data_IF_014133251008
#
_entry.id   IF_014133251008
#
_cell.length_a   1.000
_cell.length_b   1.000
_cell.length_c   1.000
_cell.angle_alpha   90.00
_cell.angle_beta   90.00
_cell.angle_gamma   90.00
#
_symmetry.space_group_name_H-M   'P 1'
#
loop_
_entity.id
_entity.type
_entity.pdbx_description
1 polymer ?
#
# COMPACT_ATOMS: atom_id res chain seq x y z
N UNK A 1 1.69 20.75 38.30
CA UNK A 1 0.78 20.99 37.27
C UNK A 1 -0.44 19.02 37.12
N UNK A 2 -0.08 17.72 37.36
CA UNK A 2 -0.80 16.92 37.09
C UNK A 2 -2.22 17.50 38.47
N UNK A 3 -1.89 17.88 39.67
CA UNK A 3 -2.78 17.84 40.75
C UNK A 3 -4.30 18.61 40.15
N UNK A 4 -4.72 19.87 39.65
CA UNK A 4 -5.88 20.06 38.69
C UNK A 4 -6.63 19.25 38.09
N UNK A 5 -5.69 18.35 37.51
CA UNK A 5 -6.71 17.10 36.54
C UNK A 5 -6.83 15.89 37.36
N UNK A 6 -5.94 15.90 38.29
CA UNK A 6 -6.43 14.55 39.44
C UNK A 6 -8.11 15.10 40.03
N UNK A 7 -7.67 16.33 40.64
CA UNK A 7 -9.27 17.18 41.19
C UNK A 7 -10.22 17.05 40.56
N UNK A 8 -9.55 17.40 38.78
CA UNK A 8 -10.89 17.53 37.83
C UNK A 8 -11.53 15.83 37.89
N UNK A 9 -10.65 14.80 37.70
CA UNK A 9 -10.96 13.32 37.24
C UNK A 9 -11.48 13.03 38.42
N UNK A 10 -11.27 13.28 40.11
CA UNK A 10 -12.40 12.41 41.34
C UNK A 10 -13.52 13.37 40.98
N UNK A 11 -13.81 15.11 40.62
CA UNK A 11 -15.12 15.49 40.86
C UNK A 11 -15.93 15.01 39.64
N UNK A 12 -15.54 14.95 38.09
CA UNK A 12 -16.67 14.58 37.20
C UNK A 12 -15.86 13.32 36.41
N UNK A 13 -16.85 12.50 36.67
CA UNK A 13 -16.34 11.19 36.25
C UNK A 13 -16.85 10.57 34.90
N UNK A 14 -18.10 11.68 34.82
CA UNK A 14 -18.18 11.36 33.16
C UNK A 14 -17.27 12.56 32.30
N UNK A 15 -15.68 13.18 32.14
CA UNK A 15 -15.16 13.68 31.55
C UNK A 15 -13.78 12.73 31.67
N UNK A 16 -13.56 10.96 31.95
CA UNK A 16 -12.81 10.59 31.98
C UNK A 16 -12.22 10.26 30.57
N UNK A 17 -13.20 9.75 29.84
CA UNK A 17 -13.03 8.96 28.05
C UNK A 17 -12.26 10.36 27.52
N UNK A 18 -12.89 11.84 27.62
CA UNK A 18 -12.29 12.84 27.19
C UNK A 18 -11.38 13.45 27.56
N UNK A 19 -10.55 13.03 29.01
CA UNK A 19 -9.37 13.05 29.67
C UNK A 19 -8.49 11.98 29.25
N UNK A 20 -8.41 10.96 28.98
CA UNK A 20 -7.83 9.75 28.27
C UNK A 20 -7.93 9.97 26.81
N UNK A 21 -8.78 10.33 26.05
CA UNK A 21 -8.32 10.50 25.03
C UNK A 21 -7.73 11.70 24.76
N UNK A 22 -7.30 12.70 25.34
CA UNK A 22 -6.09 13.87 25.64
C UNK A 22 -4.98 13.65 26.10
N UNK A 23 -4.96 12.56 26.94
CA UNK A 23 -3.64 11.90 27.25
C UNK A 23 -2.85 11.52 26.54
N UNK A 24 -4.07 10.09 25.96
CA UNK A 24 -3.34 9.62 24.73
C UNK A 24 -3.03 10.48 23.94
N UNK A 25 -3.47 11.66 23.12
CA UNK A 25 -3.42 11.99 21.71
C UNK A 25 -2.10 12.87 21.83
N UNK A 26 -1.86 13.36 23.38
CA UNK A 26 -0.35 14.27 23.74
C UNK A 26 0.50 13.44 24.21
N UNK A 27 0.46 12.28 24.51
CA UNK A 27 1.87 11.26 24.68
C UNK A 27 3.08 11.83 24.43
N UNK A 28 4.20 11.58 25.13
CA UNK A 28 5.63 11.82 24.85
C UNK A 28 5.98 10.39 24.06
N UNK A 29 6.65 10.25 23.06
CA UNK A 29 7.20 9.10 22.70
C UNK A 29 8.18 7.99 23.84
N UNK A 30 7.79 6.68 24.09
CA UNK A 30 8.44 6.17 25.06
C UNK A 30 8.15 6.67 27.10
N UNK A 31 6.59 7.17 26.66
CA UNK A 31 6.00 7.27 28.18
C UNK A 31 5.80 5.87 28.74
N UNK A 32 6.25 5.45 28.60
CA UNK A 32 6.40 3.33 29.35
C UNK A 32 7.89 2.92 29.50
N UNK A 33 8.98 3.73 29.31
CA UNK A 33 10.05 3.67 30.01
C UNK A 33 10.32 4.35 30.92
N UNK A 34 9.77 5.63 31.48
CA UNK A 34 9.79 6.36 32.43
C UNK A 34 8.70 6.30 33.41
N UNK A 35 8.80 6.02 35.10
CA UNK A 35 7.47 6.36 35.89
C UNK A 35 7.37 8.15 35.58
N UNK A 36 5.81 7.93 35.49
CA UNK A 36 4.85 7.47 36.21
C UNK A 36 4.36 6.15 35.18
N UNK A 37 4.72 6.12 34.24
CA UNK A 37 4.35 4.49 33.12
C UNK A 37 2.68 5.45 32.73
N UNK A 38 2.17 6.84 32.53
CA UNK A 38 1.15 6.97 32.11
C UNK A 38 1.39 7.94 31.13
N UNK A 39 0.40 7.26 30.08
CA UNK A 39 0.83 8.33 28.93
C UNK A 39 -0.15 9.73 28.88
N UNK A 40 0.91 10.31 30.10
CA UNK A 40 1.09 12.05 30.13
C UNK A 40 1.42 12.76 29.11
N UNK A 41 0.89 14.26 28.98
CA UNK A 41 1.86 15.00 28.01
C UNK A 41 2.88 15.43 28.89
N UNK A 42 3.58 15.73 28.06
CA UNK A 42 5.25 16.02 29.02
C UNK A 42 5.22 17.07 29.55
N UNK A 43 5.67 17.74 30.28
CA UNK A 43 6.36 19.13 31.19
C UNK A 43 6.42 20.35 30.27
N UNK A 44 7.78 19.43 29.16
CA UNK A 44 7.74 20.36 28.05
C UNK A 44 6.53 21.48 27.18
N UNK A 45 6.03 20.07 27.18
CA UNK A 45 4.52 20.47 26.01
C UNK A 45 3.73 21.33 27.13
N UNK A 46 3.73 21.10 28.02
CA UNK A 46 2.84 21.84 28.80
C UNK A 46 3.05 22.93 29.28
N UNK A 47 4.18 23.12 29.81
CA UNK A 47 4.86 24.59 30.07
C UNK A 47 4.83 25.49 28.23
N UNK A 48 5.18 25.16 27.67
CA UNK A 48 4.78 25.88 26.17
C UNK A 48 3.56 26.20 25.81
N UNK A 49 2.56 25.05 25.81
CA UNK A 49 1.46 25.30 25.79
C UNK A 49 0.72 26.60 26.67
N UNK A 50 0.68 26.37 27.92
CA UNK A 50 1.01 27.66 28.79
C UNK A 50 1.07 29.13 28.97
N UNK A 51 2.49 28.84 28.70
CA UNK A 51 3.07 30.12 27.86
C UNK A 51 2.60 30.87 26.69
N UNK A 52 2.07 30.13 25.84
CA UNK A 52 1.28 30.58 24.40
C UNK A 52 -0.37 30.94 24.66
N UNK A 53 -0.72 30.24 26.34
CA UNK A 53 -2.05 30.53 26.44
C UNK A 53 -2.55 31.80 26.98
N UNK A 54 -1.85 31.48 28.08
CA UNK A 54 -1.20 32.27 29.12
C UNK A 54 -0.44 33.92 29.35
N UNK A 55 0.51 33.16 29.04
CA UNK A 55 1.98 34.18 28.70
C UNK A 55 2.61 33.66 29.50
N UNK A 56 2.03 32.66 30.61
CA UNK A 56 3.23 32.47 32.09
C UNK A 56 3.49 30.47 31.89
N UNK A 57 4.46 30.12 31.78
CA UNK A 57 4.69 28.75 31.31
C UNK A 57 4.03 28.09 33.04
N UNK A 58 3.97 28.57 33.84
CA UNK A 58 3.75 28.09 35.11
C UNK A 58 1.87 28.01 35.59
N UNK A 59 1.61 28.93 35.06
CA UNK A 59 -0.12 29.45 34.81
C UNK A 59 -0.49 27.85 35.55
N UNK A 60 -1.85 28.09 36.19
CA UNK A 60 -2.59 27.28 37.22
C UNK A 60 -3.70 27.49 35.70
N UNK A 61 -4.58 26.95 34.86
CA UNK A 61 -5.51 27.25 34.40
C UNK A 61 -6.91 27.04 35.29
N UNK A 62 -8.38 28.01 35.15
CA UNK A 62 -9.06 27.84 35.52
C UNK A 62 -10.23 26.82 35.27
N UNK A 63 -10.47 25.65 36.24
CA UNK A 63 -11.28 24.63 36.04
C UNK A 63 -12.32 24.28 35.01
N UNK A 64 -12.82 25.58 34.57
CA UNK A 64 -13.86 25.87 33.42
C UNK A 64 -13.12 25.88 32.46
N UNK A 65 -12.09 26.18 32.02
CA UNK A 65 -10.98 26.36 31.04
C UNK A 65 -11.00 24.72 30.50
N UNK A 66 -10.32 24.83 31.96
CA UNK A 66 -9.82 22.77 31.29
C UNK A 66 -10.86 22.03 31.09
N UNK A 67 -11.99 22.06 31.73
CA UNK A 67 -13.18 21.30 31.22
C UNK A 67 -13.33 21.49 29.90
N UNK A 68 -13.55 23.23 29.13
CA UNK A 68 -14.06 23.55 28.34
C UNK A 68 -12.46 22.55 27.08
N UNK A 69 -11.67 23.28 27.48
CA UNK A 69 -10.51 22.26 26.35
C UNK A 69 -10.70 20.66 26.42
N UNK A 70 -10.75 19.87 27.33
CA UNK A 70 -11.05 18.88 27.49
C UNK A 70 -12.16 17.94 26.39
N UNK A 71 -13.38 18.95 26.75
CA UNK A 71 -14.62 18.62 25.82
C UNK A 71 -14.34 18.84 24.59
N UNK A 72 -14.18 20.05 24.10
CA UNK A 72 -13.82 20.41 22.55
C UNK A 72 -12.54 19.75 22.26
N UNK A 73 -11.45 19.33 23.17
CA UNK A 73 -10.61 18.32 22.17
C UNK A 73 -11.30 16.78 22.44
N UNK A 74 -12.28 16.49 22.65
CA UNK A 74 -12.63 14.90 22.59
C UNK A 74 -13.28 15.17 21.12
N UNK A 75 -14.07 16.20 21.04
CA UNK A 75 -15.56 16.43 19.91
C UNK A 75 -14.61 16.82 18.45
N UNK A 76 -13.54 17.53 18.75
CA UNK A 76 -12.98 17.82 17.39
C UNK A 76 -11.99 16.12 17.11
N UNK A 77 -11.70 15.88 17.80
CA UNK A 77 -11.15 14.13 17.41
C UNK A 77 -11.90 13.24 17.03
N UNK A 78 -13.40 13.67 17.14
CA UNK A 78 -14.73 12.61 17.18
C UNK A 78 -14.77 13.11 15.79
N UNK A 79 -15.12 14.27 15.30
CA UNK A 79 -15.47 15.20 13.88
C UNK A 79 -14.20 14.94 13.11
N UNK A 80 -13.26 14.79 13.61
CA UNK A 80 -11.84 14.35 12.60
C UNK A 80 -11.39 13.05 12.37
N UNK A 81 -11.91 12.37 12.99
CA UNK A 81 -12.05 10.77 12.64
C UNK A 81 -12.68 11.03 11.13
N UNK A 82 -12.04 10.07 10.29
CA UNK A 82 -12.79 9.94 8.76
C UNK A 82 -14.06 8.92 9.25
N UNK A 83 -15.32 9.45 8.61
CA UNK A 83 -16.49 8.41 9.00
C UNK A 83 -16.31 7.29 7.90
N UNK A 84 -15.88 6.20 8.14
CA UNK A 84 -16.13 4.87 7.38
C UNK A 84 -14.58 4.52 7.33
N UNK A 85 -13.74 5.07 8.30
CA UNK A 85 -12.21 4.09 8.41
C UNK A 85 -12.28 2.72 8.46
N UNK A 86 -11.78 2.11 7.04
CA UNK A 86 -11.24 0.41 7.73
C UNK A 86 -10.57 0.18 8.58
N UNK A 87 -10.92 -0.14 9.86
CA UNK A 87 -10.18 -0.52 10.91
C UNK A 87 -9.05 -1.43 10.63
N UNK A 88 -7.40 -1.06 11.12
CA UNK A 88 -6.08 -1.98 10.93
C UNK A 88 -6.33 -3.49 10.43
N UNK A 89 -7.00 -3.92 11.28
CA UNK A 89 -7.14 -5.16 11.48
C UNK A 89 -8.11 -5.88 9.84
N UNK A 90 -9.13 -5.25 9.66
CA UNK A 90 -9.56 -5.89 8.48
C UNK A 90 -8.97 -5.14 7.09
N UNK A 91 -8.09 -4.35 7.35
CA UNK A 91 -6.97 -4.03 6.06
C UNK A 91 -6.25 -5.41 6.20
N UNK A 92 -5.44 -5.83 7.30
CA UNK A 92 -4.83 -7.04 6.88
C UNK A 92 -5.38 -8.07 6.96
N UNK A 93 -6.52 -8.51 7.18
CA UNK A 93 -7.26 -9.71 7.03
C UNK A 93 -7.64 -9.57 5.17
N UNK A 94 -8.15 -8.72 4.91
CA UNK A 94 -8.37 -8.37 3.15
C UNK A 94 -7.36 -8.20 2.56
N UNK A 95 -5.98 -8.13 3.07
CA UNK A 95 -4.48 -8.49 2.09
C UNK A 95 -4.10 -10.00 2.33
N UNK A 96 -4.09 -10.24 3.87
CA UNK A 96 -3.95 -11.27 4.01
C UNK A 96 -4.78 -12.72 3.01
N UNK A 97 -6.29 -12.61 2.78
CA UNK A 97 -6.93 -13.03 1.72
C UNK A 97 -6.87 -12.99 0.42
N UNK A 98 -6.32 -11.70 0.13
CA UNK A 98 -6.13 -11.17 -1.62
C UNK A 98 -4.46 -12.00 -1.69
N UNK A 99 -3.75 -12.25 -1.26
CA UNK A 99 -2.38 -13.11 -1.26
C UNK A 99 -2.59 -14.59 -1.08
N UNK A 100 -3.63 -14.93 -0.18
CA UNK A 100 -3.99 -16.06 -0.27
C UNK A 100 -4.95 -17.19 -1.42
N UNK A 101 -5.58 -15.79 -2.08
CA UNK A 101 -6.28 -16.35 -2.77
C UNK A 101 -5.61 -16.29 -4.57
N UNK A 102 -4.59 -15.29 -4.56
CA UNK A 102 -3.76 -15.41 -5.65
C UNK A 102 -3.08 -16.97 -5.65
N UNK A 103 -2.00 -16.56 -4.19
CA UNK A 103 -1.39 -18.12 -4.29
C UNK A 103 -2.08 -19.50 -4.69
N UNK A 104 -3.46 -19.49 -4.09
CA UNK A 104 -4.37 -20.02 -4.68
C UNK A 104 -4.35 -20.65 -5.97
N UNK A 105 -4.66 -19.57 -6.63
CA UNK A 105 -5.26 -19.63 -7.98
C UNK A 105 -4.21 -19.30 -9.06
N UNK A 106 -2.83 -18.91 -8.67
CA UNK A 106 -1.77 -19.64 -9.02
C UNK A 106 -1.24 -20.65 -9.19
N UNK A 107 -1.21 -21.71 -8.37
CA UNK A 107 -1.20 -22.99 -8.23
C UNK A 107 -2.03 -23.81 -8.69
N UNK A 108 -2.87 -23.98 -8.90
CA UNK A 108 -3.99 -23.82 -9.91
C UNK A 108 -3.74 -23.91 -11.55
N UNK A 109 -3.35 -22.48 -11.86
CA UNK A 109 -3.10 -21.93 -13.42
C UNK A 109 -1.91 -22.73 -13.82
N UNK A 110 -0.47 -22.77 -12.92
CA UNK A 110 0.22 -23.93 -13.05
C UNK A 110 0.39 -24.65 -13.85
N UNK A 111 -0.81 -25.75 -13.76
CA UNK A 111 -1.48 -26.84 -14.59
C UNK A 111 -2.44 -26.12 -15.74
N UNK A 112 -1.33 -26.41 -16.88
CA UNK A 112 -2.26 -26.30 -18.34
C UNK A 112 -3.39 -26.73 -18.26
N UNK A 113 -3.96 -28.02 -17.84
CA UNK A 113 -5.30 -28.35 -18.05
C UNK A 113 -5.98 -27.30 -17.39
N UNK A 114 -5.96 -27.01 -16.35
CA UNK A 114 -6.94 -26.06 -15.82
C UNK A 114 -6.71 -24.24 -16.57
N UNK A 115 -5.91 -24.26 -17.47
CA UNK A 115 -5.87 -22.85 -18.22
C UNK A 115 -6.66 -23.38 -19.31
N UNK A 116 -6.18 -24.37 -19.89
CA UNK A 116 -6.72 -24.51 -21.09
C UNK A 116 -8.63 -24.98 -20.63
N UNK A 117 -9.11 -25.17 -19.86
CA UNK A 117 -10.45 -25.58 -19.41
C UNK A 117 -11.09 -24.41 -19.66
N UNK A 118 -10.90 -23.23 -19.17
CA UNK A 118 -11.39 -21.92 -18.67
C UNK A 118 -10.95 -20.93 -20.17
N UNK A 119 -10.35 -21.36 -20.96
CA UNK A 119 -9.88 -20.89 -22.06
C UNK A 119 -11.00 -21.18 -23.30
N UNK A 120 -11.26 -22.82 -23.28
CA UNK A 120 -12.00 -23.53 -24.07
C UNK A 120 -13.39 -23.21 -23.43
N UNK A 121 -13.92 -22.87 -22.58
CA UNK A 121 -15.25 -22.84 -22.30
C UNK A 121 -15.20 -20.81 -22.63
N UNK A 122 -14.41 -19.74 -22.11
CA UNK A 122 -14.83 -18.73 -22.39
C UNK A 122 -13.92 -17.74 -23.45
N UNK A 123 -13.17 -18.21 -24.18
CA UNK A 123 -12.51 -17.68 -24.84
C UNK A 123 -11.72 -16.58 -24.67
N UNK A 124 -11.50 -15.58 -25.34
CA UNK A 124 -10.42 -14.41 -24.98
C UNK A 124 -11.05 -13.79 -23.82
N UNK A 125 -12.04 -14.10 -23.16
CA UNK A 125 -12.28 -13.25 -21.50
C UNK A 125 -11.90 -14.76 -20.76
N UNK A 126 -11.87 -15.70 -20.84
CA UNK A 126 -10.93 -16.76 -19.99
C UNK A 126 -9.32 -16.68 -20.19
N UNK A 127 -9.59 -16.30 -20.90
CA UNK A 127 -7.72 -15.86 -21.18
C UNK A 127 -7.22 -14.62 -20.63
N UNK A 128 -8.11 -13.37 -20.44
CA UNK A 128 -8.22 -12.39 -19.55
C UNK A 128 -7.91 -12.64 -18.44
N UNK A 129 -8.86 -13.51 -17.51
CA UNK A 129 -8.80 -13.58 -16.52
C UNK A 129 -7.76 -14.70 -16.16
N UNK A 130 -7.53 -15.06 -16.61
CA UNK A 130 -6.16 -16.28 -17.01
C UNK A 130 -4.93 -15.41 -16.47
N UNK A 131 -4.68 -14.52 -17.32
CA UNK A 131 -3.87 -13.91 -17.93
C UNK A 131 -3.38 -12.66 -15.85
N UNK A 132 -4.63 -12.28 -15.61
CA UNK A 132 -5.01 -11.41 -14.14
C UNK A 132 -4.22 -12.45 -13.14
N UNK A 133 -4.78 -13.58 -12.98
CA UNK A 133 -4.07 -14.55 -12.01
C UNK A 133 -2.41 -14.64 -12.31
N UNK A 134 -2.31 -14.92 -13.62
CA UNK A 134 -0.64 -15.10 -13.96
C UNK A 134 0.31 -13.96 -13.59
N UNK A 135 -0.62 -12.88 -13.93
CA UNK A 135 -0.07 -11.35 -14.07
C UNK A 135 0.03 -10.78 -12.46
N UNK A 136 -0.02 -11.69 -11.45
CA UNK A 136 -0.05 -11.54 -9.67
C UNK A 136 2.11 -12.11 -9.57
N UNK A 137 2.69 -12.03 -10.13
CA UNK A 137 3.97 -12.58 -10.37
C UNK A 137 5.13 -12.97 -9.18
N UNK A 138 4.58 -12.30 -8.83
CA UNK A 138 5.07 -12.21 -6.79
C UNK A 138 5.45 -14.03 -6.20
N UNK A 139 4.30 -14.56 -6.48
CA UNK A 139 3.92 -15.74 -5.38
C UNK A 139 4.26 -16.65 -6.41
N UNK A 140 4.04 -16.83 -7.86
CA UNK A 140 4.42 -17.72 -9.19
C UNK A 140 4.62 -17.26 -10.56
N UNK A 141 5.88 -17.22 -11.38
CA UNK A 141 6.65 -16.33 -12.05
C UNK A 141 6.16 -17.12 -13.44
N UNK A 142 5.08 -17.78 -13.97
CA UNK A 142 4.82 -18.50 -14.95
C UNK A 142 3.90 -17.45 -15.80
N UNK A 143 4.73 -16.57 -16.58
CA UNK A 143 3.94 -16.09 -17.52
C UNK A 143 2.60 -16.71 -18.31
N UNK A 144 1.49 -16.61 -18.88
CA UNK A 144 0.54 -17.19 -19.77
C UNK A 144 1.01 -16.99 -20.78
N UNK A 145 1.99 -16.09 -21.48
CA UNK A 145 2.53 -15.83 -22.82
C UNK A 145 3.25 -17.44 -23.06
N UNK A 146 4.00 -18.14 -22.07
CA UNK A 146 4.44 -19.16 -22.64
C UNK A 146 3.60 -20.51 -23.09
N UNK A 147 2.00 -20.07 -23.11
CA UNK A 147 1.44 -21.02 -23.39
C UNK A 147 1.04 -20.73 -24.96
N UNK A 148 1.85 -19.66 -25.39
CA UNK A 148 1.35 -18.52 -26.95
C UNK A 148 1.01 -19.63 -27.84
N UNK A 149 2.11 -20.42 -28.13
CA UNK A 149 1.67 -21.24 -29.33
C UNK A 149 0.87 -22.17 -29.16
N UNK A 150 0.81 -22.95 -27.71
CA UNK A 150 -0.99 -24.13 -27.69
C UNK A 150 -2.25 -23.07 -28.22
N UNK A 151 -2.10 -22.02 -27.59
CA UNK A 151 -3.28 -20.81 -27.50
C UNK A 151 -2.96 -20.60 -29.84
N UNK A 152 -2.26 -20.44 -30.02
CA UNK A 152 -2.56 -20.41 -31.39
C UNK A 152 -2.66 -21.84 -32.04
N UNK A 153 -2.34 -22.87 -31.71
CA UNK A 153 -2.77 -24.13 -32.21
C UNK A 153 -4.66 -24.61 -31.77
N UNK A 154 -4.83 -23.83 -31.10
CA UNK A 154 -6.29 -23.43 -30.34
C UNK A 154 -7.47 -23.15 -30.99
N UNK A 155 -7.02 -22.46 -32.49
CA UNK A 155 -7.40 -21.01 -33.29
C UNK A 155 -7.41 -19.61 -32.86
N UNK A 156 -6.88 -19.49 -31.73
CA UNK A 156 -6.56 -17.53 -31.22
C UNK A 156 -6.00 -17.00 -32.25
N UNK A 157 -6.51 -15.95 -32.82
CA UNK A 157 -5.55 -14.82 -33.07
C UNK A 157 -4.69 -14.39 -32.71
N UNK A 158 -3.37 -14.43 -32.99
CA UNK A 158 -1.86 -13.68 -32.48
C UNK A 158 -2.41 -12.19 -31.47
N UNK A 159 -2.29 -11.26 -32.85
CA UNK A 159 -2.94 -9.97 -31.82
C UNK A 159 -3.68 -9.72 -30.86
N UNK A 160 -4.96 -10.34 -30.82
CA UNK A 160 -5.62 -9.93 -29.95
C UNK A 160 -5.49 -10.72 -28.44
N UNK A 161 -4.94 -12.11 -28.79
CA UNK A 161 -4.14 -13.00 -27.98
C UNK A 161 -3.06 -12.11 -27.03
N UNK A 162 -2.12 -11.39 -27.58
CA UNK A 162 -1.23 -10.81 -26.60
C UNK A 162 -1.57 -9.65 -26.26
N UNK A 163 -2.43 -8.44 -27.03
CA UNK A 163 -3.07 -7.29 -26.25
C UNK A 163 -4.40 -8.31 -24.92
N UNK A 164 -4.82 -9.29 -24.90
CA UNK A 164 -5.50 -9.74 -24.02
C UNK A 164 -4.38 -10.12 -22.92
N UNK A 165 -3.54 -10.85 -23.31
CA UNK A 165 -2.27 -11.27 -22.28
C UNK A 165 -1.60 -10.31 -20.98
N UNK A 166 -1.27 -9.09 -21.93
CA UNK A 166 -0.98 -7.98 -21.50
C UNK A 166 -1.75 -7.04 -20.85
N UNK A 167 -3.01 -7.29 -21.20
CA UNK A 167 -4.12 -5.96 -20.55
C UNK A 167 -4.37 -6.65 -19.15
N UNK A 168 -4.75 -8.30 -19.39
CA UNK A 168 -4.91 -9.17 -17.86
C UNK A 168 -3.88 -9.27 -17.10
N UNK A 169 -2.29 -9.33 -17.35
CA UNK A 169 -0.87 -9.17 -16.55
C UNK A 169 -0.97 -7.53 -16.33
N UNK A 170 -1.14 -6.84 -16.65
CA UNK A 170 -1.78 -5.20 -15.93
C UNK A 170 -2.64 -5.56 -15.03
N UNK A 171 -3.99 -5.81 -14.75
CA UNK A 171 -4.70 -6.13 -14.15
C UNK A 171 -4.15 -7.01 -12.64
N UNK A 172 -2.75 -7.72 -12.67
CA UNK A 172 -2.57 -8.31 -11.98
C UNK A 172 -1.54 -7.31 -11.38
N UNK A 173 -0.88 -6.05 -12.04
CA UNK A 173 -0.20 -5.00 -11.93
C UNK A 173 -1.07 -4.28 -11.04
N UNK A 174 -1.81 -4.05 -11.34
CA UNK A 174 -2.91 -3.32 -10.74
C UNK A 174 -3.01 -3.82 -9.42
N UNK A 175 -3.47 -5.20 -9.15
CA UNK A 175 -3.20 -5.52 -7.85
C UNK A 175 -2.08 -4.90 -6.96
N UNK A 176 -1.11 -5.21 -7.12
CA UNK A 176 0.30 -4.69 -6.96
C UNK A 176 -0.05 -3.72 -6.73
N UNK A 177 -0.61 -2.40 -7.06
CA UNK A 177 -0.02 -1.74 -6.87
C UNK A 177 -1.24 -0.58 -5.53
N UNK A 178 -2.33 -1.81 -5.24
CA UNK A 178 -3.52 -1.91 -4.75
C UNK A 178 -2.75 -2.28 -3.15
N UNK A 179 -1.67 -3.08 -3.43
CA UNK A 179 -1.61 -4.00 -2.12
C UNK A 179 -0.19 -2.47 -1.80
N UNK A 180 0.55 -2.04 -2.38
CA UNK A 180 1.07 -0.95 -2.44
C UNK A 180 1.38 -0.24 -1.77
N UNK A 181 -0.42 0.23 -1.87
CA UNK A 181 -0.92 1.44 -1.38
C UNK A 181 -1.33 1.39 0.09
N UNK A 182 -2.03 -0.14 -0.47
CA UNK A 182 -2.96 -0.37 1.31
C UNK A 182 -1.81 -1.15 2.41
N UNK A 183 -0.22 -1.48 2.27
CA UNK A 183 0.69 -1.22 2.73
C UNK A 183 1.22 -0.32 3.36
N UNK A 184 1.26 1.05 2.67
CA UNK A 184 1.55 2.57 3.01
C UNK A 184 0.78 2.90 4.73
N UNK A 185 -0.44 2.16 4.86
CA UNK A 185 -1.34 3.05 6.13
C UNK A 185 -0.71 1.96 6.82
N UNK A 186 -0.23 0.59 6.98
CA UNK A 186 0.44 -0.39 8.08
C UNK A 186 1.44 0.11 8.09
N UNK A 187 2.38 1.03 7.52
CA UNK A 187 3.73 0.95 7.24
C UNK A 187 4.27 1.37 9.11
N UNK A 188 4.77 0.84 9.31
CA UNK A 188 4.99 1.20 11.31
C UNK A 188 6.39 1.75 11.25
N UNK A 189 7.34 1.89 12.21
CA UNK A 189 8.61 2.06 11.98
C UNK A 189 9.61 1.99 11.32
N UNK A 190 9.82 0.54 10.85
CA UNK A 190 10.57 -0.55 10.49
C UNK A 190 10.24 -0.10 8.96
N UNK A 191 9.19 0.65 8.39
CA UNK A 191 9.21 0.78 6.86
C UNK A 191 9.16 1.73 6.65
N UNK A 192 9.70 3.07 7.90
CA UNK A 192 9.94 4.32 7.61
C UNK A 192 11.32 4.57 6.72
N UNK A 193 12.65 3.74 7.04
CA UNK A 193 13.12 3.64 6.84
C UNK A 193 14.22 3.33 5.45
N UNK A 194 12.77 2.34 4.97
CA UNK A 194 13.32 1.81 3.31
C UNK A 194 12.31 2.49 2.25
N UNK A 195 11.33 3.82 3.05
CA UNK A 195 10.33 4.92 2.51
C UNK A 195 11.66 6.32 2.66
N UNK A 196 12.48 6.19 3.31
CA UNK A 196 13.36 7.60 3.11
C UNK A 196 14.67 7.21 2.18
N UNK A 197 14.93 5.75 2.05
CA UNK A 197 15.76 5.44 1.30
C UNK A 197 15.15 5.53 -0.23
N UNK A 198 14.05 5.33 -0.55
CA UNK A 198 13.61 5.27 -2.02
C UNK A 198 13.28 6.51 -2.29
N UNK A 199 12.59 7.57 -1.26
CA UNK A 199 12.34 9.02 -1.70
C UNK A 199 13.61 9.86 -2.06
N UNK A 200 14.91 9.37 -1.36
CA UNK A 200 15.98 9.80 -1.69
C UNK A 200 16.24 9.34 -3.21
N UNK A 201 16.13 8.37 -3.25
CA UNK A 201 16.86 7.49 -4.47
C UNK A 201 15.58 7.63 -5.99
N UNK A 202 14.80 7.86 -5.98
CA UNK A 202 14.07 8.35 -6.68
C UNK A 202 13.32 9.48 -6.41
N UNK A 203 14.00 10.77 -5.59
CA UNK A 203 13.17 12.04 -5.67
C UNK A 203 14.64 12.31 -6.37
N UNK A 204 15.90 12.10 -6.48
CA UNK A 204 16.85 12.86 -6.89
C UNK A 204 16.90 12.23 -8.27
N UNK A 205 16.58 11.41 -8.85
CA UNK A 205 16.01 11.15 -10.09
C UNK A 205 14.78 12.33 -10.72
N UNK A 206 13.61 12.31 -10.04
CA UNK A 206 12.29 13.16 -10.18
C UNK A 206 12.98 14.92 -10.28
N UNK A 207 13.74 15.15 -9.75
CA UNK A 207 14.35 16.25 -9.80
C UNK A 207 14.82 17.05 -10.94
N UNK A 208 15.43 15.92 -11.39
CA UNK A 208 15.80 16.16 -13.18
C UNK A 208 15.13 16.28 -13.95
N UNK A 209 13.94 14.69 -14.28
CA UNK A 209 13.49 14.44 -15.02
C UNK A 209 12.48 13.43 -14.73
N UNK A 210 11.06 14.54 -14.44
CA UNK A 210 9.91 13.72 -14.32
C UNK A 210 9.70 12.10 -14.56
N UNK A 211 9.60 12.35 -15.90
CA UNK A 211 9.38 10.88 -16.83
C UNK A 211 10.59 9.85 -16.28
N UNK A 212 11.68 10.29 -15.88
CA UNK A 212 12.55 8.89 -15.39
C UNK A 212 12.37 7.63 -15.08
N UNK A 213 11.74 7.45 -13.57
CA UNK A 213 10.78 6.70 -13.02
C UNK A 213 9.60 6.13 -13.70
N UNK A 214 9.05 6.46 -14.68
CA UNK A 214 7.94 5.83 -15.59
C UNK A 214 8.88 5.20 -17.20
N UNK A 215 10.53 6.22 -17.32
CA UNK A 215 11.09 5.32 -18.18
C UNK A 215 11.33 3.91 -17.73
N UNK A 216 11.85 3.66 -16.36
CA UNK A 216 12.98 2.66 -16.42
C UNK A 216 11.84 2.18 -15.81
N UNK A 217 10.47 2.44 -15.45
CA UNK A 217 9.58 1.46 -15.31
C UNK A 217 8.95 0.27 -16.62
N UNK A 218 9.25 1.45 -17.99
CA UNK A 218 9.01 1.07 -18.74
C UNK A 218 9.94 -0.40 -19.57
N UNK A 219 11.21 -0.02 -19.11
CA UNK A 219 12.47 -0.67 -19.68
C UNK A 219 12.49 -2.18 -18.95
N UNK A 220 12.12 -1.92 -17.49
CA UNK A 220 12.06 -3.40 -16.39
C UNK A 220 11.09 -3.85 -17.12
N UNK A 221 9.27 -3.48 -17.40
CA UNK A 221 8.74 -4.35 -17.61
C UNK A 221 8.59 -5.11 -19.27
N UNK A 222 9.29 -4.67 -19.83
CA UNK A 222 9.61 -5.03 -21.01
C UNK A 222 10.81 -5.92 -21.72
N UNK A 223 11.66 -5.76 -20.30
CA UNK A 223 13.17 -7.00 -20.85
C UNK A 223 13.18 -7.14 -19.63
N UNK A 224 12.86 -7.38 -18.65
CA UNK A 224 13.13 -7.81 -17.23
C UNK A 224 12.38 -8.85 -16.87
N UNK A 225 13.17 -10.24 -16.83
CA UNK A 225 11.88 -11.25 -16.55
C UNK A 225 12.07 -11.39 -15.12
N UNK A 226 11.73 -10.64 -14.11
CA UNK A 226 11.27 -10.41 -13.25
C UNK A 226 9.93 -10.10 -12.98
N UNK A 227 9.09 -10.07 -11.71
CA UNK A 227 7.41 -9.56 -10.95
C UNK A 227 8.06 -8.09 -11.38
N UNK A 228 6.74 -7.79 -11.95
CA UNK A 228 7.03 -6.09 -12.26
C UNK A 228 6.35 -5.78 -10.66
N UNK A 229 5.81 -6.62 -9.97
CA UNK A 229 5.30 -6.08 -8.37
C UNK A 229 6.13 -5.17 -7.98
N UNK A 230 7.88 -6.03 -8.08
CA UNK A 230 8.42 -5.72 -7.11
C UNK A 230 8.68 -3.94 -7.52
N UNK A 231 8.75 -3.17 -8.50
CA UNK A 231 9.18 -1.69 -9.02
C UNK A 231 7.21 -1.25 -8.79
N UNK A 232 6.44 -1.85 -9.32
CA UNK A 232 4.80 -1.09 -9.15
C UNK A 232 4.59 -1.14 -7.69
N UNK A 233 4.86 -1.53 -6.69
CA UNK A 233 4.90 -1.58 -5.42
C UNK A 233 5.16 -0.58 -4.35
N UNK A 234 6.72 -0.48 -4.50
CA UNK A 234 7.47 0.85 -4.59
C UNK A 234 7.24 1.94 -4.74
N UNK A 235 6.78 2.17 -6.43
CA UNK A 235 5.97 3.41 -6.67
C UNK A 235 4.75 3.69 -6.36
N UNK A 236 3.97 2.80 -5.86
CA UNK A 236 2.23 2.78 -5.22
C UNK A 236 2.88 3.76 -4.10
N UNK A 237 3.67 2.35 -3.30
CA UNK A 237 3.94 3.08 -1.62
C UNK A 237 4.15 4.60 -1.90
N UNK A 238 5.24 5.02 -2.87
CA UNK A 238 5.36 6.76 -2.92
C UNK A 238 4.63 7.62 -3.63
N UNK A 239 3.48 7.17 -3.95
CA UNK A 239 2.37 8.01 -4.15
C UNK A 239 2.70 8.24 -6.22
N UNK A 240 3.38 7.91 -7.01
CA UNK A 240 2.99 7.81 -8.48
C UNK A 240 1.44 7.40 -9.08
N UNK A 241 1.55 8.31 -9.59
CA UNK A 241 0.41 8.21 -10.32
C UNK A 241 -0.34 6.71 -10.92
N UNK A 242 -1.58 6.01 -10.06
CA UNK A 242 -2.29 4.63 -11.06
C UNK A 242 -2.30 4.88 -12.38
N UNK A 243 -2.61 5.76 -13.38
CA UNK A 243 -2.49 5.74 -14.63
C UNK A 243 -1.26 5.64 -15.20
N UNK A 244 -0.56 6.86 -14.71
CA UNK A 244 0.80 6.51 -15.38
C UNK A 244 2.00 5.40 -15.17
N UNK A 245 1.40 4.92 -14.10
CA UNK A 245 2.37 3.11 -13.69
C UNK A 245 1.44 2.07 -14.41
N UNK A 246 0.01 2.34 -14.55
CA UNK A 246 -0.78 1.29 -15.62
C UNK A 246 -0.48 1.04 -16.81
N UNK A 247 -0.52 2.47 -17.31
CA UNK A 247 -0.44 2.77 -19.04
C UNK A 247 1.40 2.45 -19.37
N UNK A 248 2.42 2.42 -18.17
CA UNK A 248 3.59 2.08 -18.54
C UNK A 248 4.14 0.56 -18.76
N UNK A 249 3.54 0.10 -17.41
CA UNK A 249 3.17 -1.00 -17.67
C UNK A 249 2.73 -1.81 -18.45
N UNK A 250 1.71 -1.59 -19.13
CA UNK A 250 0.86 -2.05 -20.51
C UNK A 250 1.60 -2.00 -21.38
N UNK A 251 2.64 -0.71 -21.65
CA UNK A 251 3.04 -0.72 -22.82
C UNK A 251 4.60 -1.92 -23.03
N UNK A 252 5.12 -1.72 -21.37
CA UNK A 252 6.11 -3.32 -21.14
C UNK A 252 5.34 -4.65 -21.48
N UNK A 253 4.60 -4.79 -20.97
CA UNK A 253 3.93 -5.91 -21.07
C UNK A 253 3.32 -6.22 -22.61
N UNK A 254 2.60 -5.52 -23.22
CA UNK A 254 3.15 -6.11 -24.74
C UNK A 254 3.99 -6.11 -25.42
N UNK A 255 5.59 -5.33 -25.57
CA UNK A 255 6.76 -5.65 -25.99
C UNK A 255 7.36 -6.92 -25.03
N UNK A 256 7.01 -7.18 -23.74
CA UNK A 256 7.79 -8.42 -22.98
C UNK A 256 6.56 -10.07 -23.09
N UNK A 257 5.41 -9.57 -23.65
CA UNK A 257 4.74 -10.74 -23.98
C UNK A 257 5.21 -11.29 -25.64
N UNK A 258 5.08 -10.07 -26.47
CA UNK A 258 5.79 -10.45 -28.08
C UNK A 258 7.13 -11.14 -27.90
N UNK A 259 8.32 -10.71 -27.09
CA UNK A 259 9.27 -11.40 -27.16
C UNK A 259 9.33 -12.64 -26.35
N UNK A 260 8.55 -13.01 -25.57
CA UNK A 260 8.09 -14.48 -25.31
C UNK A 260 7.62 -15.16 -26.35
N UNK A 261 6.55 -14.61 -27.05
CA UNK A 261 5.85 -15.07 -28.21
C UNK A 261 6.91 -15.66 -29.25
N UNK A 262 7.98 -14.44 -30.10
CA UNK A 262 8.32 -14.79 -30.54
C UNK A 262 9.63 -15.87 -30.42
N UNK A 263 10.03 -16.05 -29.02
CA UNK A 263 10.47 -17.05 -28.57
C UNK A 263 12.64 -16.80 -28.54
N UNK A 264 12.54 -15.05 -28.81
CA UNK A 264 13.67 -14.94 -28.12
C UNK A 264 14.50 -14.58 -26.94
N UNK A 265 13.17 -14.93 -25.60
CA UNK A 265 13.47 -14.63 -24.53
C UNK A 265 14.56 -16.56 -24.47
N UNK A 266 13.85 -17.82 -24.86
CA UNK A 266 14.28 -18.44 -24.66
C UNK A 266 16.14 -18.42 -25.25
N UNK A 267 16.64 -18.01 -26.40
CA UNK A 267 17.45 -17.83 -26.90
C UNK A 267 18.44 -16.70 -25.73
N UNK A 268 18.05 -15.86 -25.18
CA UNK A 268 18.38 -14.99 -24.11
C UNK A 268 18.75 -15.70 -22.67
N UNK A 269 18.21 -17.01 -22.68
CA UNK A 269 18.07 -17.78 -21.45
C UNK A 269 17.59 -17.26 -20.26
N UNK A 270 16.07 -16.80 -20.50
CA UNK A 270 15.74 -16.16 -19.09
C UNK A 270 14.62 -16.96 -18.71
N UNK A 271 15.14 -18.62 -19.06
CA UNK A 271 13.94 -19.49 -18.60
C UNK A 271 14.46 -20.73 -18.49
N UNK A 272 16.59 -20.23 -18.12
CA UNK A 272 17.25 -21.52 -18.38
C UNK A 272 18.19 -21.44 -16.93
#
# INVERSE_FOLDING_TARGET
>A
MLRPFLLLALRRPGLWPAMLSAAWAFRPRGWYRKPPFLPLPSREYMRWRLETAYGDPDAVPPRDELVRFITWSAEMRRRMKPAGAVPLWAKVLALAALVAFTVWANVRAADFEAVRETVAGAGYTGLFLASVVSGFNLVAPIPIALFYPLLMESGFDPFPTLVTIAAGMTGGDFLGYILGNATRDLAGHRLVGVRVRLERLLGAMRSRHQLLPYGLLFLYAAFAPIPNELVVIPLAFLRYSLPGVMITVLCGNVIFNSLVASGVTWVLGWWA
#
